data_IF_203541623640
#
_entry.id   IF_203541623640
#
_cell.length_a   1.000
_cell.length_b   1.000
_cell.length_c   1.000
_cell.angle_alpha   90.00
_cell.angle_beta   90.00
_cell.angle_gamma   90.00
#
_symmetry.space_group_name_H-M   'P 1'
#
loop_
_entity.id
_entity.type
_entity.pdbx_description
1 polymer ?
#
# COMPACT_ATOMS: atom_id res chain seq x y z
N UNK A 1 -90.31 -11.24 -51.17
CA UNK A 1 -89.39 -12.23 -50.58
C UNK A 1 -89.87 -12.15 -49.06
N UNK A 2 -90.04 -12.74 -47.78
CA UNK A 2 -89.77 -12.24 -46.45
C UNK A 2 -88.56 -12.74 -45.77
N UNK A 3 -87.87 -12.26 -44.98
CA UNK A 3 -86.93 -12.61 -44.72
C UNK A 3 -86.73 -13.72 -43.61
N UNK A 4 -85.59 -14.34 -43.85
CA UNK A 4 -85.66 -15.32 -43.12
C UNK A 4 -84.12 -15.05 -42.38
N UNK A 5 -84.91 -15.78 -40.86
CA UNK A 5 -84.15 -15.67 -39.53
C UNK A 5 -82.89 -16.32 -39.53
N UNK A 6 -81.75 -16.33 -39.30
CA UNK A 6 -80.62 -16.95 -38.96
C UNK A 6 -80.43 -18.51 -38.59
N UNK A 7 -81.75 -18.89 -37.15
CA UNK A 7 -81.85 -19.79 -37.69
C UNK A 7 -82.40 -21.35 -38.15
N UNK A 8 -82.73 -20.33 -39.56
CA UNK A 8 -83.34 -21.33 -40.19
C UNK A 8 -81.94 -21.70 -41.92
N UNK A 9 -80.71 -21.02 -41.31
CA UNK A 9 -79.51 -21.09 -42.31
C UNK A 9 -78.78 -22.14 -41.51
N UNK A 10 -78.40 -23.40 -42.51
CA UNK A 10 -77.27 -24.32 -41.63
C UNK A 10 -75.99 -23.36 -42.05
N UNK A 11 -74.89 -23.66 -41.16
CA UNK A 11 -73.49 -23.34 -41.16
C UNK A 11 -72.89 -24.25 -41.11
N UNK A 12 -71.85 -24.03 -42.19
CA UNK A 12 -70.96 -25.46 -42.14
C UNK A 12 -69.49 -24.99 -42.54
N UNK A 13 -68.66 -25.10 -41.88
CA UNK A 13 -67.51 -24.77 -42.04
C UNK A 13 -66.81 -24.72 -40.45
N UNK A 14 -64.98 -24.83 -40.24
CA UNK A 14 -64.29 -24.50 -39.39
C UNK A 14 -63.20 -23.19 -39.11
N UNK A 15 -63.77 -22.99 -37.96
CA UNK A 15 -62.30 -21.26 -38.14
C UNK A 15 -61.49 -21.91 -37.34
N UNK A 16 -60.30 -22.19 -37.29
CA UNK A 16 -58.69 -22.33 -36.46
C UNK A 16 -58.51 -20.81 -36.32
N UNK A 17 -58.67 -20.92 -35.19
CA UNK A 17 -58.52 -18.88 -34.61
C UNK A 17 -56.74 -18.87 -34.04
N UNK A 18 -56.17 -20.06 -34.38
CA UNK A 18 -54.85 -20.37 -33.64
C UNK A 18 -53.87 -20.14 -34.50
N UNK A 19 -54.26 -20.32 -36.17
CA UNK A 19 -53.75 -20.40 -37.65
C UNK A 19 -54.39 -19.70 -38.17
N UNK A 20 -53.13 -18.58 -38.84
CA UNK A 20 -53.09 -17.64 -39.74
C UNK A 20 -53.79 -18.56 -41.38
N UNK A 21 -54.94 -17.70 -41.55
CA UNK A 21 -55.75 -18.25 -42.56
C UNK A 21 -56.80 -17.97 -43.55
N UNK A 22 -56.80 -18.46 -44.64
CA UNK A 22 -58.75 -18.22 -44.35
C UNK A 22 -59.48 -19.16 -44.86
N UNK A 23 -59.95 -18.92 -43.81
CA UNK A 23 -61.43 -20.33 -43.82
C UNK A 23 -62.37 -20.34 -44.24
N UNK A 24 -62.80 -20.93 -45.07
CA UNK A 24 -64.38 -20.91 -45.95
C UNK A 24 -65.42 -21.39 -45.12
N UNK A 25 -66.73 -20.91 -44.48
CA UNK A 25 -67.65 -20.97 -44.09
C UNK A 25 -68.81 -20.60 -45.12
N UNK A 26 -69.81 -21.97 -45.26
CA UNK A 26 -70.69 -22.03 -46.20
C UNK A 26 -71.98 -22.19 -45.18
N UNK A 27 -72.71 -21.23 -46.16
CA UNK A 27 -73.95 -20.53 -45.13
C UNK A 27 -75.33 -21.65 -46.44
N UNK A 28 -75.83 -22.36 -46.11
CA UNK A 28 -76.99 -23.20 -46.71
C UNK A 28 -78.71 -22.74 -46.73
N UNK A 29 -79.83 -22.77 -47.38
CA UNK A 29 -80.89 -22.62 -47.10
C UNK A 29 -81.46 -23.13 -48.16
N UNK A 30 -82.23 -23.54 -48.51
CA UNK A 30 -83.27 -24.73 -49.33
C UNK A 30 -82.72 -24.68 -50.52
N UNK A 31 -81.11 -25.38 -50.91
CA UNK A 31 -80.45 -25.66 -51.74
C UNK A 31 -79.85 -24.77 -52.29
N UNK A 32 -79.46 -23.30 -51.92
CA UNK A 32 -79.04 -22.39 -52.08
C UNK A 32 -77.81 -22.63 -51.09
N UNK A 33 -76.60 -22.22 -51.77
CA UNK A 33 -75.50 -21.90 -50.71
C UNK A 33 -74.31 -20.69 -51.56
N UNK A 34 -74.39 -20.14 -50.13
CA UNK A 34 -73.45 -18.97 -50.17
C UNK A 34 -71.85 -19.10 -49.30
N UNK A 35 -70.52 -18.77 -49.89
CA UNK A 35 -69.17 -18.79 -48.85
C UNK A 35 -68.71 -17.66 -48.66
N UNK A 36 -68.86 -17.29 -47.05
CA UNK A 36 -67.99 -16.27 -46.62
C UNK A 36 -66.74 -16.83 -46.11
N UNK A 37 -65.63 -15.88 -46.34
CA UNK A 37 -64.54 -16.14 -46.10
C UNK A 37 -63.91 -15.55 -44.57
N UNK A 38 -63.63 -15.78 -43.35
CA UNK A 38 -63.04 -15.48 -42.47
C UNK A 38 -61.62 -15.66 -42.11
N UNK A 39 -60.67 -14.55 -42.81
CA UNK A 39 -59.16 -14.31 -42.29
C UNK A 39 -59.37 -14.35 -40.95
N UNK A 40 -58.07 -15.07 -40.52
CA UNK A 40 -57.30 -14.89 -39.63
C UNK A 40 -56.24 -14.99 -39.89
N UNK A 41 -55.54 -13.39 -39.30
CA UNK A 41 -54.16 -12.82 -39.51
C UNK A 41 -52.95 -13.46 -38.32
N UNK A 42 -52.06 -13.49 -38.61
CA UNK A 42 -50.83 -13.70 -38.08
C UNK A 42 -50.81 -12.73 -37.12
N UNK A 43 -50.36 -13.16 -35.61
CA UNK A 43 -49.98 -12.58 -34.31
C UNK A 43 -49.01 -11.66 -35.23
N UNK A 44 -49.04 -10.66 -34.60
CA UNK A 44 -47.58 -9.55 -35.16
C UNK A 44 -46.93 -9.56 -33.53
N UNK A 45 -47.52 -9.58 -32.46
CA UNK A 45 -47.04 -8.68 -31.19
C UNK A 45 -45.47 -9.76 -31.10
N UNK A 46 -44.46 -8.50 -30.70
CA UNK A 46 -43.39 -8.67 -30.01
C UNK A 46 -43.42 -7.81 -28.41
N UNK A 47 -41.67 -8.64 -27.99
CA UNK A 47 -41.84 -7.53 -26.90
C UNK A 47 -40.38 -7.84 -26.90
N UNK A 48 -39.60 -7.01 -27.19
CA UNK A 48 -37.88 -6.74 -26.75
C UNK A 48 -37.35 -5.96 -25.95
N UNK A 49 -36.38 -6.46 -24.85
CA UNK A 49 -35.63 -6.10 -23.57
C UNK A 49 -33.88 -6.13 -23.48
N UNK A 50 -33.49 -5.94 -23.06
CA UNK A 50 -31.72 -5.84 -23.01
C UNK A 50 -31.40 -6.03 -21.52
N UNK A 51 -30.52 -6.44 -21.27
CA UNK A 51 -29.72 -6.52 -20.25
C UNK A 51 -29.00 -5.25 -19.89
N UNK A 52 -28.96 -4.85 -18.73
CA UNK A 52 -28.20 -3.43 -18.08
C UNK A 52 -27.31 -4.10 -17.09
N UNK A 53 -26.00 -2.73 -16.98
CA UNK A 53 -25.37 -3.06 -15.94
C UNK A 53 -25.32 -1.08 -15.53
N UNK A 54 -24.93 -1.14 -14.13
CA UNK A 54 -25.01 -0.43 -13.43
C UNK A 54 -24.42 -0.62 -11.95
N UNK A 55 -23.72 0.49 -11.52
CA UNK A 55 -22.86 0.44 -10.55
C UNK A 55 -23.93 0.58 -8.99
N UNK A 56 -23.52 0.25 -7.91
CA UNK A 56 -24.08 0.45 -6.53
C UNK A 56 -24.73 1.64 -6.55
N UNK A 57 -25.78 2.31 -5.78
CA UNK A 57 -25.81 3.56 -5.53
C UNK A 57 -26.50 4.18 -7.02
N UNK A 58 -26.32 3.86 -8.12
CA UNK A 58 -26.94 4.47 -9.14
C UNK A 58 -28.47 3.87 -9.34
N UNK A 59 -29.45 5.32 -10.02
CA UNK A 59 -30.29 4.96 -10.53
C UNK A 59 -31.06 4.12 -11.76
N UNK A 60 -31.95 3.34 -11.29
CA UNK A 60 -32.25 2.06 -12.58
C UNK A 60 -34.06 2.79 -12.44
N UNK A 61 -34.44 2.41 -13.53
CA UNK A 61 -35.53 2.29 -13.93
C UNK A 61 -36.05 1.09 -15.18
N UNK A 62 -37.26 0.59 -14.87
CA UNK A 62 -37.55 -0.22 -15.55
C UNK A 62 -37.37 -0.17 -17.61
N UNK A 63 -37.53 0.86 -17.68
CA UNK A 63 -37.83 1.79 -18.74
C UNK A 63 -35.79 1.32 -19.76
N UNK A 64 -34.98 1.40 -18.44
CA UNK A 64 -33.73 1.33 -19.23
C UNK A 64 -33.68 -0.20 -20.18
N UNK A 65 -34.14 -1.07 -19.37
CA UNK A 65 -34.14 -2.78 -19.95
C UNK A 65 -34.82 -2.64 -21.32
N UNK A 66 -36.06 -1.81 -21.13
CA UNK A 66 -36.72 -1.78 -22.33
C UNK A 66 -36.52 -1.74 -24.00
N UNK A 67 -36.56 -2.35 -24.96
CA UNK A 67 -36.40 -1.98 -26.02
C UNK A 67 -37.60 -1.54 -27.06
N UNK A 68 -38.77 -2.62 -27.35
CA UNK A 68 -39.60 -1.97 -28.36
C UNK A 68 -40.65 -3.40 -28.06
N UNK A 69 -41.94 -3.34 -28.35
CA UNK A 69 -43.19 -3.85 -28.28
C UNK A 69 -44.09 -3.45 -29.41
N UNK A 70 -44.77 -4.28 -29.84
CA UNK A 70 -45.78 -4.50 -30.44
C UNK A 70 -47.00 -5.25 -30.18
N UNK A 71 -47.85 -4.81 -30.90
CA UNK A 71 -49.44 -5.45 -30.50
C UNK A 71 -49.52 -6.41 -31.71
N UNK A 72 -50.89 -7.27 -31.39
CA UNK A 72 -50.66 -8.37 -32.41
C UNK A 72 -51.20 -7.98 -33.80
N UNK A 73 -51.53 -6.66 -34.14
CA UNK A 73 -51.22 -5.97 -35.49
C UNK A 73 -50.34 -5.56 -35.97
N UNK A 74 -49.08 -5.66 -35.01
CA UNK A 74 -48.16 -4.95 -35.80
C UNK A 74 -48.00 -3.13 -34.95
N UNK A 75 -48.76 -3.00 -34.62
CA UNK A 75 -48.75 -1.20 -33.80
C UNK A 75 -47.72 -1.29 -32.38
N UNK A 76 -47.10 -0.34 -32.82
CA UNK A 76 -46.28 0.01 -31.74
C UNK A 76 -46.80 0.14 -30.34
N UNK A 77 -46.69 -0.40 -28.72
CA UNK A 77 -46.92 -0.77 -27.69
C UNK A 77 -46.06 0.11 -27.36
N UNK A 78 -46.66 1.62 -26.20
CA UNK A 78 -45.15 2.38 -25.27
C UNK A 78 -45.29 1.68 -24.19
N UNK A 79 -44.31 1.65 -23.48
CA UNK A 79 -43.80 1.18 -22.48
C UNK A 79 -44.34 1.19 -20.95
N UNK A 80 -45.56 1.91 -21.06
CA UNK A 80 -46.90 2.40 -19.42
C UNK A 80 -47.83 1.62 -19.85
N UNK A 81 -47.94 0.63 -21.13
CA UNK A 81 -48.59 -0.26 -21.44
C UNK A 81 -48.01 -1.95 -20.86
N UNK A 82 -46.54 -1.84 -20.64
CA UNK A 82 -46.05 -3.13 -20.36
C UNK A 82 -46.46 -3.46 -18.62
N UNK A 83 -46.63 -4.49 -19.02
CA UNK A 83 -46.69 -4.97 -17.24
C UNK A 83 -45.03 -5.47 -16.80
N UNK A 84 -44.71 -5.25 -15.41
CA UNK A 84 -43.27 -5.69 -15.16
C UNK A 84 -43.10 -6.11 -13.87
N UNK A 85 -42.45 -6.80 -13.94
CA UNK A 85 -42.59 -7.86 -12.68
C UNK A 85 -40.84 -8.12 -12.44
N UNK A 86 -40.40 -7.70 -10.67
CA UNK A 86 -39.48 -8.03 -9.99
C UNK A 86 -38.78 -6.79 -9.45
N UNK A 87 -37.96 -6.69 -8.99
CA UNK A 87 -37.01 -5.23 -8.02
C UNK A 87 -35.87 -5.24 -7.99
N UNK A 88 -34.98 -4.15 -8.04
CA UNK A 88 -33.57 -4.21 -8.35
C UNK A 88 -33.20 -3.90 -7.00
N UNK A 89 -32.30 -4.07 -5.82
CA UNK A 89 -31.54 -3.63 -4.82
C UNK A 89 -30.31 -2.42 -5.32
N UNK A 90 -30.60 -1.55 -5.99
CA UNK A 90 -29.53 -0.92 -6.28
C UNK A 90 -27.99 -0.47 -5.46
N UNK A 91 -28.83 -1.06 -3.93
CA UNK A 91 -27.11 -0.59 -3.33
C UNK A 91 -26.42 -1.93 -2.98
N UNK A 92 -26.83 -2.81 -3.84
CA UNK A 92 -26.61 -4.75 -3.40
C UNK A 92 -25.58 -5.07 -4.49
N UNK A 93 -24.74 -5.17 -4.51
CA UNK A 93 -24.33 -6.08 -5.75
C UNK A 93 -24.82 -7.45 -6.27
N UNK A 94 -25.27 -7.54 -7.39
CA UNK A 94 -26.08 -9.00 -7.60
C UNK A 94 -26.21 -9.02 -9.68
N UNK A 95 -27.43 -10.16 -9.30
CA UNK A 95 -28.33 -10.22 -11.02
C UNK A 95 -29.39 -10.20 -10.41
N UNK A 96 -29.99 -9.11 -10.92
CA UNK A 96 -31.67 -9.36 -10.77
C UNK A 96 -32.67 -9.35 -12.12
N UNK A 97 -33.27 -10.35 -11.88
CA UNK A 97 -34.17 -10.55 -13.00
C UNK A 97 -35.28 -9.82 -12.77
N UNK A 98 -35.88 -9.11 -14.58
CA UNK A 98 -37.19 -8.69 -14.37
C UNK A 98 -37.61 -9.20 -15.53
N UNK A 99 -39.00 -9.40 -15.22
CA UNK A 99 -39.88 -9.52 -16.61
C UNK A 99 -40.52 -8.82 -16.71
N UNK A 100 -40.37 -8.54 -18.19
CA UNK A 100 -41.53 -7.94 -19.06
C UNK A 100 -42.63 -8.74 -19.81
N UNK A 101 -44.09 -7.77 -19.62
CA UNK A 101 -45.28 -8.74 -20.03
C UNK A 101 -45.93 -7.85 -21.18
N UNK A 102 -46.52 -8.00 -22.25
CA UNK A 102 -47.42 -7.54 -23.13
C UNK A 102 -48.35 -8.52 -24.38
N UNK A 103 -49.25 -8.84 -23.10
CA UNK A 103 -50.36 -9.65 -23.38
C UNK A 103 -49.53 -10.85 -23.55
N UNK A 104 -49.84 -11.79 -24.49
CA UNK A 104 -49.42 -13.14 -24.02
C UNK A 104 -47.57 -13.01 -23.63
N UNK A 105 -46.90 -12.00 -24.34
CA UNK A 105 -45.63 -12.30 -25.06
C UNK A 105 -45.00 -11.79 -23.41
N UNK A 106 -44.03 -12.18 -23.39
CA UNK A 106 -42.85 -12.46 -21.95
C UNK A 106 -41.79 -12.49 -22.23
N UNK A 107 -40.56 -11.63 -21.77
CA UNK A 107 -39.15 -11.13 -21.58
C UNK A 107 -38.45 -11.00 -20.41
N UNK A 108 -37.46 -11.47 -20.52
CA UNK A 108 -36.67 -11.47 -19.18
C UNK A 108 -35.16 -10.51 -19.38
N UNK A 109 -35.17 -9.60 -18.54
CA UNK A 109 -33.74 -9.19 -18.82
C UNK A 109 -33.49 -8.94 -17.10
N UNK A 110 -31.73 -8.63 -17.47
CA UNK A 110 -31.52 -9.07 -16.10
C UNK A 110 -30.28 -7.45 -15.86
N UNK A 111 -30.58 -7.34 -14.77
CA UNK A 111 -30.09 -6.15 -14.26
C UNK A 111 -28.56 -6.07 -13.40
N UNK A 112 -27.52 -6.15 -13.96
CA UNK A 112 -26.00 -6.14 -13.11
C UNK A 112 -25.94 -5.56 -12.34
N UNK A 113 -25.88 -4.71 -11.06
CA UNK A 113 -25.63 -4.70 -9.82
C UNK A 113 -24.05 -4.92 -9.68
N UNK A 114 -23.09 -4.01 -10.01
CA UNK A 114 -21.45 -3.94 -10.23
C UNK A 114 -20.92 -3.23 -9.07
N UNK A 115 -19.81 -3.75 -8.71
CA UNK A 115 -19.03 -2.16 -7.95
C UNK A 115 -17.21 -2.97 -7.81
N UNK A 116 -16.69 -1.99 -9.31
CA UNK A 116 -15.49 -2.48 -9.14
C UNK A 116 -14.32 -1.25 -8.18
N UNK A 117 -14.84 -1.35 -7.32
CA UNK A 117 -14.09 0.02 -6.45
C UNK A 117 -13.05 -1.15 -5.72
N UNK A 118 -11.82 -0.42 -5.33
CA UNK A 118 -10.47 -1.33 -4.93
C UNK A 118 -9.92 -0.08 -4.60
N UNK A 119 -9.06 -0.41 -3.36
CA UNK A 119 -7.73 0.64 -2.36
C UNK A 119 -6.96 -0.99 -2.05
N UNK A 120 -5.75 -0.53 -2.57
CA UNK A 120 -4.34 -1.15 -2.84
C UNK A 120 -3.10 -0.53 -1.81
N UNK A 121 -2.78 -1.19 -0.84
CA UNK A 121 -1.60 0.01 0.02
C UNK A 121 -0.28 -1.04 0.03
N UNK A 122 0.56 -0.99 0.12
CA UNK A 122 1.90 -1.73 0.42
C UNK A 122 2.34 -1.51 2.18
N UNK A 123 2.96 -2.25 2.77
CA UNK A 123 3.97 -2.02 3.88
C UNK A 123 5.35 -1.20 2.99
N UNK A 124 5.95 -0.47 4.24
CA UNK A 124 7.28 -0.26 3.94
C UNK A 124 7.99 -0.18 5.11
N UNK A 125 9.33 -0.46 4.84
CA UNK A 125 10.21 -0.30 5.84
C UNK A 125 11.49 1.16 5.70
N UNK A 126 11.54 1.70 6.43
CA UNK A 126 12.80 3.05 6.43
C UNK A 126 13.30 2.80 7.91
N UNK A 127 14.59 3.50 8.27
CA UNK A 127 15.15 3.87 9.02
C UNK A 127 15.36 4.87 10.18
N UNK A 128 15.29 4.94 11.61
CA UNK A 128 15.23 6.35 12.40
C UNK A 128 16.52 7.25 11.53
N UNK A 129 15.20 8.16 11.33
CA UNK A 129 15.86 9.86 10.71
C UNK A 129 15.42 9.55 9.20
N UNK A 130 14.79 8.52 8.96
CA UNK A 130 14.44 8.58 7.23
C UNK A 130 13.41 9.72 6.98
N UNK A 131 12.95 10.50 6.40
CA UNK A 131 11.50 10.55 5.91
C UNK A 131 10.58 9.65 5.24
N UNK A 132 9.43 10.10 5.37
CA UNK A 132 8.13 9.48 4.85
C UNK A 132 7.37 9.90 4.34
N UNK A 133 5.99 9.46 3.53
CA UNK A 133 5.49 10.45 2.67
C UNK A 133 4.38 9.14 2.58
N UNK A 134 3.08 9.06 2.94
CA UNK A 134 1.77 8.65 2.63
C UNK A 134 1.85 7.87 1.54
N UNK A 135 2.41 8.82 0.27
CA UNK A 135 2.59 8.23 -1.00
C UNK A 135 3.05 6.58 -1.24
N UNK A 136 4.20 6.58 -0.41
CA UNK A 136 4.83 5.44 -0.65
C UNK A 136 4.49 4.09 -0.16
N UNK A 137 2.94 4.53 0.66
CA UNK A 137 2.48 3.26 1.12
C UNK A 137 1.24 2.77 0.32
N UNK A 138 0.72 4.00 -0.95
CA UNK A 138 -0.22 3.79 -2.04
C UNK A 138 -0.02 2.69 -2.59
N UNK A 139 -0.51 2.09 -3.43
CA UNK A 139 -0.29 1.43 -4.64
C UNK A 139 -1.37 1.84 -5.98
N UNK A 140 -2.47 1.46 -5.48
CA UNK A 140 -3.34 2.27 -6.76
C UNK A 140 -5.01 2.19 -6.15
N UNK A 141 -5.84 2.88 -6.61
CA UNK A 141 -7.52 2.84 -6.07
C UNK A 141 -7.78 3.00 -7.54
N UNK A 142 -9.18 1.84 -7.56
CA UNK A 142 -10.14 2.48 -8.32
C UNK A 142 -11.71 2.75 -8.16
N UNK A 143 -12.46 3.68 -8.32
CA UNK A 143 -13.80 3.99 -8.15
C UNK A 143 -14.42 2.81 -8.68
N UNK A 144 -16.18 3.03 -8.10
CA UNK A 144 -17.23 1.70 -8.31
C UNK A 144 -17.06 1.55 -9.85
N UNK A 145 -16.58 1.89 -10.63
CA UNK A 145 -16.89 2.29 -12.16
C UNK A 145 -15.64 1.36 -12.81
N UNK A 146 -14.41 1.31 -11.88
CA UNK A 146 -13.13 0.59 -12.35
C UNK A 146 -12.27 1.29 -13.06
N UNK A 147 -12.56 2.87 -12.56
CA UNK A 147 -11.60 3.92 -13.17
C UNK A 147 -10.59 4.10 -12.12
N UNK A 148 -9.53 4.62 -12.49
CA UNK A 148 -8.13 5.19 -11.78
C UNK A 148 -8.63 6.22 -10.93
N UNK A 149 -8.41 6.27 -9.04
CA UNK A 149 -8.76 7.02 -8.61
C UNK A 149 -7.05 8.01 -7.90
N UNK A 150 -6.35 8.66 -8.24
CA UNK A 150 -5.18 9.74 -7.84
C UNK A 150 -5.50 9.70 -6.39
N UNK A 151 -3.99 9.71 -5.62
CA UNK A 151 -3.74 9.81 -4.29
C UNK A 151 -4.50 10.69 -3.93
N UNK A 152 -4.61 12.00 -4.67
CA UNK A 152 -5.29 13.61 -3.88
C UNK A 152 -6.14 12.78 -3.04
N UNK A 153 -7.23 11.91 -3.50
CA UNK A 153 -8.75 11.48 -3.75
C UNK A 153 -8.51 10.72 -2.51
N UNK A 154 -7.42 10.10 -1.53
CA UNK A 154 -7.50 9.12 -0.62
C UNK A 154 -7.44 9.99 0.63
N UNK A 155 -7.88 9.23 1.55
CA UNK A 155 -7.86 9.90 2.42
C UNK A 155 -7.03 8.92 3.46
N UNK A 156 -6.05 9.95 4.40
CA UNK A 156 -5.07 9.20 5.28
C UNK A 156 -5.17 9.72 6.97
N UNK A 157 -4.64 8.51 7.16
CA UNK A 157 -4.98 8.84 8.81
C UNK A 157 -4.17 7.91 9.17
N UNK A 158 -3.38 8.48 10.92
CA UNK A 158 -2.26 7.89 10.89
C UNK A 158 -1.11 8.76 11.05
N UNK A 159 0.08 7.84 11.57
CA UNK A 159 1.19 9.08 12.21
C UNK A 159 2.04 8.24 11.96
N UNK A 160 3.10 9.01 11.24
CA UNK A 160 4.79 7.87 11.45
C UNK A 160 6.04 8.53 12.41
N UNK A 161 6.15 8.19 13.38
CA UNK A 161 7.08 9.05 14.03
C UNK A 161 8.50 8.56 13.68
N UNK A 162 8.93 8.53 12.52
CA UNK A 162 10.60 8.85 12.04
C UNK A 162 11.58 8.90 12.58
N UNK A 163 11.48 9.62 14.13
CA UNK A 163 12.36 9.50 15.10
C UNK A 163 12.59 8.82 16.23
N UNK A 164 11.67 7.44 15.92
CA UNK A 164 11.49 6.45 16.86
C UNK A 164 11.36 5.19 16.20
N UNK A 165 12.14 4.14 16.07
CA UNK A 165 12.03 2.57 16.31
C UNK A 165 10.65 2.12 16.60
N UNK A 166 9.84 1.42 15.52
CA UNK A 166 8.69 1.00 16.18
C UNK A 166 7.86 0.67 14.48
N UNK A 167 6.40 0.34 14.56
CA UNK A 167 5.48 -0.26 13.69
C UNK A 167 4.48 0.54 13.94
N UNK A 168 4.18 1.43 12.64
CA UNK A 168 3.14 2.44 12.37
C UNK A 168 2.04 1.83 11.37
N UNK A 169 0.49 1.83 11.81
CA UNK A 169 -0.53 1.43 10.81
C UNK A 169 -0.77 2.87 10.74
N UNK A 170 -1.28 3.05 9.46
CA UNK A 170 -1.72 3.97 8.31
C UNK A 170 -2.91 3.47 8.05
N UNK A 171 -3.76 3.93 8.14
CA UNK A 171 -5.04 3.61 7.33
C UNK A 171 -5.26 4.46 5.82
N UNK A 172 -5.57 4.22 5.17
CA UNK A 172 -6.24 4.61 3.68
C UNK A 172 -7.49 4.57 3.68
N UNK A 173 -8.48 5.69 2.81
CA UNK A 173 -9.54 5.25 2.85
C UNK A 173 -10.21 5.56 1.81
N UNK A 174 -11.43 5.88 0.99
CA UNK A 174 -11.79 5.76 -0.17
C UNK A 174 -13.89 5.17 -0.69
N UNK A 175 -14.09 6.40 -0.57
CA UNK A 175 -15.94 6.11 -0.45
C UNK A 175 -15.99 4.46 0.15
N UNK A 176 -15.28 4.10 1.27
CA UNK A 176 -16.00 3.79 2.34
C UNK A 176 -15.06 2.50 2.76
N UNK A 177 -13.92 2.42 1.45
CA UNK A 177 -13.64 1.23 1.12
C UNK A 177 -12.38 1.40 2.32
N UNK A 178 -11.64 0.41 3.18
CA UNK A 178 -10.12 1.07 3.89
C UNK A 178 -9.21 -0.26 3.99
N UNK A 179 -8.16 0.18 3.97
CA UNK A 179 -6.67 -0.79 3.71
C UNK A 179 -6.26 0.07 4.57
N UNK A 180 -5.06 -0.90 5.55
CA UNK A 180 -4.15 -0.33 6.28
C UNK A 180 -2.90 -1.16 5.84
N UNK A 181 -1.56 0.16 5.67
CA UNK A 181 0.03 -0.42 5.68
C UNK A 181 0.30 -0.16 7.21
N UNK A 182 1.90 -0.52 7.21
CA UNK A 182 2.73 -0.45 8.21
C UNK A 182 3.80 -0.28 7.87
N UNK A 183 4.34 0.89 8.39
CA UNK A 183 5.27 1.62 8.24
C UNK A 183 6.36 0.87 9.22
N UNK A 184 7.33 0.15 8.69
CA UNK A 184 8.13 -0.32 10.25
C UNK A 184 9.63 0.81 10.12
N UNK A 185 9.73 1.41 11.12
CA UNK A 185 10.19 2.15 11.47
C UNK A 185 11.83 1.29 12.24
N UNK A 186 13.17 0.88 11.58
CA UNK A 186 13.87 0.07 12.12
C UNK A 186 14.84 0.81 12.74
N UNK A 187 15.67 0.51 13.97
CA UNK A 187 16.96 1.67 14.38
C UNK A 187 17.96 1.42 13.30
N UNK A 188 18.56 2.99 12.85
CA UNK A 188 20.14 2.92 12.07
C UNK A 188 21.24 2.22 12.90
N UNK A 189 21.65 1.08 12.65
CA UNK A 189 22.69 0.37 13.13
C UNK A 189 24.27 0.54 12.64
N UNK A 190 24.17 1.71 11.55
CA UNK A 190 25.39 2.05 10.56
C UNK A 190 26.65 2.95 11.97
N UNK A 191 27.94 2.24 11.74
CA UNK A 191 28.89 2.44 12.16
C UNK A 191 30.04 2.82 11.48
N UNK A 192 30.98 3.33 11.67
CA UNK A 192 32.53 3.45 11.51
C UNK A 192 33.26 4.03 12.34
N UNK A 193 34.18 2.92 12.56
CA UNK A 193 35.60 3.36 13.69
C UNK A 193 36.77 3.16 13.28
N UNK A 194 37.08 4.00 13.50
CA UNK A 194 39.27 4.25 13.43
C UNK A 194 39.13 4.65 14.63
N UNK A 195 41.01 4.05 14.55
CA UNK A 195 41.78 4.54 15.83
C UNK A 195 42.95 5.34 15.53
N UNK A 196 43.17 6.39 16.41
CA UNK A 196 44.44 6.82 16.23
C UNK A 196 45.94 6.10 16.07
N UNK A 197 46.99 6.38 15.25
CA UNK A 197 48.15 4.91 15.56
C UNK A 197 49.27 5.92 16.19
N UNK A 198 50.55 5.51 16.56
CA UNK A 198 51.87 6.00 16.48
C UNK A 198 52.64 4.94 15.41
N UNK A 199 53.47 5.42 14.84
CA UNK A 199 54.33 5.17 14.59
C UNK A 199 55.85 6.03 14.44
N UNK A 200 57.20 4.79 14.15
CA UNK A 200 58.39 5.36 14.55
C UNK A 200 58.51 5.63 12.97
N UNK A 201 59.54 7.02 12.82
CA UNK A 201 60.21 7.05 11.59
C UNK A 201 61.02 6.02 10.87
N UNK A 202 60.36 5.47 9.48
CA UNK A 202 61.02 4.55 8.86
C UNK A 202 60.02 3.24 8.96
N UNK A 203 59.06 3.25 10.11
CA UNK A 203 58.13 2.22 9.97
C UNK A 203 57.38 2.27 8.87
N UNK A 204 56.40 0.81 8.43
CA UNK A 204 55.67 0.79 7.79
C UNK A 204 54.44 1.09 8.37
N UNK A 205 53.43 1.58 7.41
CA UNK A 205 52.31 1.75 7.71
C UNK A 205 50.67 1.42 6.77
N UNK A 206 49.81 1.40 7.11
CA UNK A 206 48.66 0.96 5.77
C UNK A 206 47.88 1.44 6.64
N UNK A 207 46.34 2.10 5.84
CA UNK A 207 45.35 2.36 5.99
C UNK A 207 44.35 1.57 6.63
N UNK A 208 44.52 -0.11 7.13
CA UNK A 208 44.31 -0.51 7.57
C UNK A 208 44.46 -0.87 9.12
N UNK A 209 45.83 -0.05 9.36
CA UNK A 209 46.20 0.10 10.65
C UNK A 209 45.38 0.71 11.37
N UNK A 210 44.31 1.81 11.20
CA UNK A 210 43.74 2.84 11.98
C UNK A 210 42.11 1.98 11.54
N UNK A 211 41.80 1.30 10.60
CA UNK A 211 40.56 1.12 10.83
C UNK A 211 40.54 0.20 11.81
N UNK A 212 39.02 -0.32 12.49
CA UNK A 212 38.53 -0.80 13.58
C UNK A 212 37.49 -1.82 12.91
N UNK A 213 36.06 -1.04 12.65
CA UNK A 213 35.07 -1.35 12.51
C UNK A 213 34.55 -0.85 11.24
N UNK A 214 32.93 -1.40 10.69
CA UNK A 214 32.22 -1.02 9.89
C UNK A 214 31.22 -1.39 9.98
N UNK A 215 29.68 -0.79 9.95
CA UNK A 215 28.73 -1.94 9.87
C UNK A 215 27.26 -0.61 9.20
N UNK A 216 26.65 -1.52 8.31
CA UNK A 216 25.20 -1.12 7.56
C UNK A 216 24.49 -0.40 8.38
N UNK A 217 23.24 0.06 7.56
CA UNK A 217 21.93 0.28 9.02
C UNK A 217 20.98 -0.92 9.61
N UNK A 218 21.19 -2.41 8.77
CA UNK A 218 20.97 -3.19 9.67
C UNK A 218 21.55 -4.10 10.78
N UNK A 219 23.23 -3.46 10.48
CA UNK A 219 24.08 -4.28 11.21
C UNK A 219 25.20 -4.88 11.00
N UNK A 220 24.95 -5.40 9.60
CA UNK A 220 26.22 -6.10 8.91
C UNK A 220 27.42 -5.44 8.68
N UNK A 221 28.57 -6.28 8.95
CA UNK A 221 29.80 -6.05 8.68
C UNK A 221 29.89 -5.07 7.15
N UNK A 222 30.81 -4.43 7.24
CA UNK A 222 31.75 -3.43 6.07
C UNK A 222 32.98 -4.01 6.13
N UNK A 223 33.12 -4.87 5.22
CA UNK A 223 34.89 -4.77 5.27
C UNK A 223 35.56 -3.72 4.51
N UNK A 224 36.42 -3.53 5.01
CA UNK A 224 37.36 -2.18 4.19
C UNK A 224 37.72 -1.95 3.06
N UNK A 225 37.82 -2.90 2.17
CA UNK A 225 38.32 -3.23 0.66
C UNK A 225 36.64 -2.07 0.17
N UNK A 226 35.33 -1.69 1.41
CA UNK A 226 34.61 -1.12 0.53
C UNK A 226 34.83 0.43 1.49
N UNK A 227 35.92 0.60 2.24
CA UNK A 227 36.08 1.81 2.78
C UNK A 227 36.80 2.89 2.12
N UNK A 228 36.24 4.03 1.23
CA UNK A 228 36.89 4.82 0.86
C UNK A 228 37.89 5.38 1.95
N UNK A 229 39.62 5.97 1.39
CA UNK A 229 40.41 6.35 2.25
C UNK A 229 41.22 6.94 1.13
N UNK A 230 41.19 8.33 2.19
CA UNK A 230 41.91 9.85 1.61
C UNK A 230 42.84 10.44 2.36
N UNK A 231 43.72 10.74 2.37
CA UNK A 231 45.07 11.40 3.03
C UNK A 231 46.26 10.47 2.47
N UNK A 232 47.30 10.75 3.02
CA UNK A 232 48.65 10.56 2.86
C UNK A 232 50.02 10.21 4.25
N UNK A 233 50.47 9.59 4.62
CA UNK A 233 51.32 9.70 5.60
C UNK A 233 52.60 9.37 4.97
N UNK A 234 53.24 10.45 5.54
CA UNK A 234 54.77 10.31 4.94
C UNK A 234 55.65 9.62 6.39
N UNK A 235 55.81 8.56 6.43
CA UNK A 235 56.65 7.95 7.30
C UNK A 235 58.13 8.01 7.45
N UNK A 236 58.64 8.79 6.54
CA UNK A 236 60.29 9.07 6.76
C UNK A 236 60.32 10.91 7.44
N UNK A 237 59.68 11.23 7.61
CA UNK A 237 59.51 12.87 8.42
C UNK A 237 57.84 12.39 9.86
N UNK A 238 58.66 13.31 10.64
CA UNK A 238 58.47 13.32 12.01
C UNK A 238 56.77 14.21 11.55
N UNK A 239 55.19 13.75 12.44
CA UNK A 239 54.60 14.79 12.15
C UNK A 239 52.96 13.74 12.70
N UNK A 240 52.13 14.59 12.60
CA UNK A 240 50.41 14.22 12.30
C UNK A 240 49.89 14.38 10.83
N UNK A 241 49.31 13.44 10.64
CA UNK A 241 48.86 13.02 9.78
C UNK A 241 47.83 12.33 9.59
N UNK A 242 46.24 13.40 8.94
CA UNK A 242 45.52 13.02 8.71
C UNK A 242 44.60 12.07 7.99
N UNK A 243 44.02 11.21 7.78
CA UNK A 243 43.24 10.29 6.96
C UNK A 243 41.79 10.10 7.29
N UNK A 244 41.09 10.62 6.48
CA UNK A 244 39.50 10.24 6.54
C UNK A 244 39.33 9.22 5.78
N UNK A 245 38.33 8.17 6.34
CA UNK A 245 37.46 6.74 6.33
C UNK A 245 36.05 7.17 5.94
N UNK A 246 36.02 6.64 4.82
CA UNK A 246 34.36 7.11 4.24
C UNK A 246 34.12 5.92 3.74
N UNK A 247 32.61 5.55 4.52
CA UNK A 247 31.73 4.14 3.78
C UNK A 247 30.90 4.60 2.42
N UNK A 248 31.34 3.48 1.59
CA UNK A 248 30.54 3.61 0.14
C UNK A 248 28.86 3.30 0.58
N UNK A 249 28.52 4.18 -0.45
CA UNK A 249 26.45 4.56 -0.22
C UNK A 249 26.80 2.89 -0.53
N UNK A 250 25.92 2.37 0.47
CA UNK A 250 25.08 1.04 0.48
C UNK A 250 23.99 1.35 -0.25
N UNK A 251 24.00 1.44 -2.13
CA UNK A 251 22.62 1.21 -2.52
C UNK A 251 22.12 0.10 -2.09
N UNK A 252 20.96 0.11 -1.94
CA UNK A 252 19.93 -1.10 -1.78
C UNK A 252 19.40 -1.86 -2.96
N UNK A 253 19.83 -2.50 -3.09
CA UNK A 253 18.96 -3.44 -4.85
C UNK A 253 17.30 -3.75 -3.92
N UNK A 254 16.95 -2.49 -3.92
CA UNK A 254 15.32 -2.55 -4.26
C UNK A 254 14.87 -3.65 -5.15
N UNK A 255 14.42 -4.81 -4.62
CA UNK A 255 13.66 -5.46 -5.81
C UNK A 255 13.32 -4.85 -7.26
N UNK A 256 13.45 -5.26 -8.21
CA UNK A 256 12.77 -4.56 -9.45
C UNK A 256 11.50 -4.99 -9.54
N UNK A 257 10.26 -4.54 -8.83
CA UNK A 257 9.20 -4.32 -9.36
C UNK A 257 8.94 -3.22 -10.07
N UNK A 258 8.32 -3.71 -11.61
CA UNK A 258 8.70 -2.80 -12.95
C UNK A 258 7.27 -1.73 -12.38
N UNK A 259 7.76 -0.29 -12.58
CA UNK A 259 6.92 0.94 -12.45
C UNK A 259 7.49 1.47 -12.56
N UNK A 260 7.67 2.26 -14.13
CA UNK A 260 9.20 3.34 -14.64
C UNK A 260 8.04 4.98 -14.20
N UNK A 261 7.33 4.55 -13.44
CA UNK A 261 6.57 6.14 -13.35
C UNK A 261 6.77 6.88 -11.78
N UNK A 262 7.92 6.10 -10.95
CA UNK A 262 8.34 5.91 -9.38
C UNK A 262 9.06 6.80 -9.38
N UNK A 263 10.18 6.72 -10.10
CA UNK A 263 11.68 7.48 -10.27
C UNK A 263 11.45 8.56 -10.17
N UNK A 264 10.73 9.55 -9.89
CA UNK A 264 11.08 11.12 -9.93
C UNK A 264 11.06 11.55 -8.07
N UNK A 265 10.84 10.45 -7.07
CA UNK A 265 10.67 10.81 -5.97
C UNK A 265 11.72 10.88 -4.77
N UNK A 266 12.19 9.66 -4.81
CA UNK A 266 13.11 9.05 -3.92
C UNK A 266 14.73 10.23 -3.91
N UNK A 267 14.45 11.27 -3.73
CA UNK A 267 16.14 11.98 -3.70
C UNK A 267 17.00 11.71 -1.68
N UNK A 268 16.62 9.85 -1.71
CA UNK A 268 17.44 9.89 -0.58
C UNK A 268 19.13 9.65 -1.32
N UNK A 269 19.56 10.57 -0.87
CA UNK A 269 21.22 10.37 -1.11
C UNK A 269 21.77 9.21 0.01
N UNK A 270 22.30 7.74 -0.43
CA UNK A 270 22.70 7.16 0.33
C UNK A 270 23.63 7.41 1.30
N UNK A 271 23.06 7.71 2.67
CA UNK A 271 24.09 8.22 3.81
C UNK A 271 25.45 7.38 3.76
N UNK A 272 26.54 8.49 3.86
CA UNK A 272 27.82 7.72 3.65
C UNK A 272 28.13 8.29 5.38
N UNK A 273 29.09 7.09 6.11
CA UNK A 273 29.57 7.99 7.12
C UNK A 273 31.17 8.12 6.87
N UNK A 274 31.54 9.79 7.22
CA UNK A 274 33.02 9.54 7.39
C UNK A 274 33.47 10.01 8.73
N UNK A 275 34.76 9.59 9.07
CA UNK A 275 35.39 9.96 10.24
C UNK A 275 36.80 10.13 9.81
N UNK A 276 37.76 10.43 10.68
CA UNK A 276 39.02 10.58 10.53
C UNK A 276 39.76 10.33 11.98
N UNK A 277 41.19 9.39 11.34
CA UNK A 277 42.27 9.28 12.26
C UNK A 277 43.24 10.12 11.87
N UNK A 278 44.20 10.02 13.20
CA UNK A 278 45.32 10.52 13.08
C UNK A 278 46.52 9.57 12.95
N UNK A 279 47.57 9.57 12.71
CA UNK A 279 49.00 8.65 12.44
C UNK A 279 49.70 9.74 12.84
N UNK A 280 50.69 9.35 13.60
CA UNK A 280 51.64 10.19 15.06
C UNK A 280 52.97 9.62 14.15
N UNK A 281 53.93 10.42 13.28
CA UNK A 281 55.12 9.65 12.79
C UNK A 281 56.12 10.56 14.01
N UNK A 282 56.61 9.52 15.02
CA UNK A 282 58.03 9.85 16.07
C UNK A 282 59.36 9.56 16.06
N UNK A 283 60.33 10.59 16.37
CA UNK A 283 61.61 9.66 16.45
C UNK A 283 61.13 8.59 17.92
N UNK A 284 62.28 7.27 17.34
CA UNK A 284 62.86 6.39 17.67
C UNK A 284 63.45 7.14 19.35
N UNK A 285 64.50 7.97 18.80
CA UNK A 285 65.46 8.37 19.85
C UNK A 285 65.02 10.13 19.66
N UNK A 286 64.09 10.93 20.48
CA UNK A 286 63.91 12.17 20.91
C UNK A 286 65.20 12.68 21.67
N UNK A 287 65.98 13.24 20.36
CA UNK A 287 66.94 14.80 21.10
C UNK A 287 66.48 14.93 22.16
N UNK A 288 68.07 15.04 23.28
CA UNK A 288 66.99 15.33 24.61
C UNK A 288 67.32 16.58 24.68
N UNK A 289 66.09 18.02 24.75
CA UNK A 289 66.59 19.12 24.79
C UNK A 289 67.55 19.46 25.73
N UNK A 290 68.22 20.25 24.57
CA UNK A 290 69.34 20.81 25.78
C UNK A 290 69.57 21.51 26.65
N UNK A 291 69.89 20.74 28.04
CA UNK A 291 69.73 21.92 29.28
C UNK A 291 70.25 22.91 29.49
N UNK A 292 69.64 23.77 29.63
CA UNK A 292 69.36 25.34 29.80
C UNK A 292 70.45 25.06 31.31
N UNK A 293 71.61 25.62 31.33
CA UNK A 293 72.53 25.48 32.32
C UNK A 293 72.03 26.90 33.22
N UNK A 294 71.77 26.71 34.66
CA UNK A 294 72.27 27.52 35.66
C UNK A 294 73.10 28.62 35.39
N UNK A 295 72.61 29.99 35.70
CA UNK A 295 73.20 31.01 36.57
C UNK A 295 72.11 31.98 36.71
N UNK A 296 71.87 32.19 37.98
CA UNK A 296 71.87 33.46 38.61
C UNK A 296 70.39 34.27 38.62
N UNK A 297 69.58 34.35 39.69
CA UNK A 297 69.43 35.71 40.57
C UNK A 297 68.18 36.43 40.15
N UNK A 298 66.93 36.69 40.80
CA UNK A 298 66.78 37.92 41.46
C UNK A 298 65.13 38.49 40.73
N UNK A 299 64.40 38.57 41.44
CA UNK A 299 63.40 39.61 41.60
C UNK A 299 61.89 39.18 40.63
N UNK A 300 60.86 39.31 41.20
CA UNK A 300 59.60 39.16 41.18
C UNK A 300 59.23 40.09 40.10
N UNK A 301 58.10 39.32 39.46
CA UNK A 301 56.91 40.13 39.90
C UNK A 301 55.98 39.51 38.38
N UNK A 302 54.90 39.35 38.96
CA UNK A 302 53.35 38.63 38.68
C UNK A 302 53.25 38.56 36.94
N UNK A 303 53.02 37.45 36.39
CA UNK A 303 51.73 37.78 35.45
C UNK A 303 51.30 36.22 35.20
N UNK A 304 50.13 35.87 35.87
CA UNK A 304 49.52 34.85 35.10
C UNK A 304 48.68 35.06 33.88
N UNK A 305 49.17 33.97 32.97
CA UNK A 305 48.11 33.69 31.80
C UNK A 305 48.00 31.93 32.28
N UNK A 306 46.98 31.91 31.88
CA UNK A 306 46.55 30.24 32.57
C UNK A 306 46.33 29.83 31.07
N UNK A 307 47.29 28.88 30.94
CA UNK A 307 46.94 27.84 29.36
C UNK A 307 46.33 26.65 30.09
N UNK A 308 45.49 26.61 29.81
CA UNK A 308 44.41 24.82 30.26
C UNK A 308 44.40 24.13 29.14
N UNK A 309 45.63 23.09 30.01
CA UNK A 309 45.49 21.60 29.49
C UNK A 309 44.40 21.00 29.87
N UNK A 310 44.10 20.17 28.75
CA UNK A 310 42.86 19.58 28.62
C UNK A 310 44.03 18.06 29.73
N UNK A 311 43.38 17.74 30.75
CA UNK A 311 44.17 16.71 31.52
C UNK A 311 42.86 15.56 31.41
N UNK A 312 43.25 14.63 30.65
CA UNK A 312 42.55 13.21 30.50
C UNK A 312 42.58 12.90 31.95
N UNK A 313 41.72 12.48 32.66
CA UNK A 313 41.92 12.02 34.34
C UNK A 313 41.26 10.48 34.12
N UNK A 314 42.17 9.55 33.31
CA UNK A 314 41.89 7.87 33.40
C UNK A 314 41.68 7.40 35.19
N UNK A 315 40.11 7.57 35.44
CA UNK A 315 40.20 6.90 36.58
C UNK A 315 40.64 5.41 36.43
N UNK A 316 41.77 5.22 37.70
CA UNK A 316 42.03 3.93 37.33
C UNK A 316 41.47 3.44 38.23
N UNK A 317 40.31 2.79 38.66
CA UNK A 317 39.31 2.28 39.63
C UNK A 317 40.10 1.41 40.46
N UNK A 318 40.64 1.42 41.60
CA UNK A 318 41.14 0.26 42.69
C UNK A 318 40.41 -0.74 42.91
N UNK A 319 40.65 -2.01 43.03
CA UNK A 319 40.17 -2.82 43.98
C UNK A 319 39.86 -2.42 45.61
N UNK A 320 38.85 -2.97 46.25
CA UNK A 320 38.58 -2.74 47.41
C UNK A 320 40.42 -3.59 48.36
N UNK A 321 40.02 -3.52 49.65
CA UNK A 321 41.01 -4.01 50.54
C UNK A 321 40.88 -5.51 50.62
N UNK A 322 39.79 -6.11 50.17
CA UNK A 322 40.28 -7.71 49.32
C UNK A 322 40.27 -8.43 48.30
N UNK A 323 40.26 -7.00 47.02
CA UNK A 323 40.71 -7.28 46.03
C UNK A 323 39.73 -7.45 44.85
N UNK A 324 38.25 -7.12 45.34
CA UNK A 324 37.31 -7.22 44.26
C UNK A 324 37.45 -6.13 43.64
N UNK A 325 36.47 -5.81 42.62
CA UNK A 325 36.24 -4.95 41.52
C UNK A 325 34.84 -4.88 41.57
N UNK A 326 34.31 -3.41 41.87
CA UNK A 326 32.37 -3.11 41.82
C UNK A 326 32.04 -4.08 40.47
N UNK A 327 31.06 -5.02 40.84
CA UNK A 327 30.24 -5.74 39.82
C UNK A 327 29.31 -4.76 39.42
N UNK A 328 29.57 -4.06 37.74
CA UNK A 328 28.95 -3.68 36.76
C UNK A 328 27.52 -4.35 37.10
N UNK A 329 26.24 -3.51 37.65
CA UNK A 329 24.95 -3.60 38.26
C UNK A 329 24.15 -3.69 37.16
N UNK A 330 23.62 -4.84 36.90
CA UNK A 330 23.01 -4.99 36.15
C UNK A 330 21.59 -4.62 36.93
N UNK A 331 21.02 -3.57 36.77
CA UNK A 331 19.71 -2.92 36.80
C UNK A 331 18.57 -3.30 36.09
N UNK A 332 17.82 -4.85 36.30
CA UNK A 332 16.91 -5.13 35.77
C UNK A 332 15.54 -4.47 36.12
N UNK A 333 15.22 -4.18 35.08
CA UNK A 333 14.53 -3.11 35.56
C UNK A 333 13.06 -3.81 35.17
N UNK A 334 12.23 -4.55 36.61
CA UNK A 334 11.25 -5.29 36.56
C UNK A 334 10.11 -4.55 35.88
N UNK A 335 9.87 -3.61 35.20
CA UNK A 335 8.56 -2.97 34.57
C UNK A 335 8.28 -3.93 33.01
N UNK A 336 9.88 -4.35 32.50
CA UNK A 336 9.63 -5.28 31.41
C UNK A 336 8.73 -6.78 31.78
N UNK A 337 8.55 -6.79 32.47
CA UNK A 337 8.05 -8.49 33.11
C UNK A 337 6.75 -7.65 33.21
N UNK A 338 6.00 -6.88 33.66
CA UNK A 338 4.91 -6.73 34.05
C UNK A 338 4.13 -6.23 32.69
N UNK A 339 4.40 -5.20 31.50
CA UNK A 339 4.60 -5.33 30.52
C UNK A 339 4.15 -6.68 29.40
N UNK A 340 5.30 -7.26 29.19
CA UNK A 340 4.94 -8.90 28.91
C UNK A 340 3.96 -9.60 28.96
N UNK A 341 3.44 -9.86 30.58
CA UNK A 341 2.23 -10.42 31.09
C UNK A 341 1.20 -9.57 30.59
N UNK A 342 0.71 -8.42 30.67
CA UNK A 342 -0.41 -7.97 30.09
C UNK A 342 -0.55 -7.40 28.65
N UNK A 343 0.40 -7.73 27.65
CA UNK A 343 0.12 -8.16 26.21
C UNK A 343 -0.46 -9.41 26.13
N UNK A 344 0.23 -10.62 26.61
CA UNK A 344 -0.28 -12.04 26.68
C UNK A 344 -1.53 -12.08 26.79
N UNK A 345 -2.33 -11.58 27.94
CA UNK A 345 -3.64 -11.52 28.73
C UNK A 345 -4.46 -10.85 27.58
N UNK A 346 -4.14 -9.49 27.09
CA UNK A 346 -4.59 -8.84 25.59
C UNK A 346 -4.99 -9.78 24.53
N UNK A 347 -3.90 -10.67 23.86
CA UNK A 347 -4.22 -11.44 22.79
C UNK A 347 -5.12 -12.74 23.16
N UNK A 348 -4.91 -13.28 24.87
CA UNK A 348 -5.52 -14.52 24.96
C UNK A 348 -7.21 -14.26 24.74
N UNK A 349 -7.72 -12.56 25.79
CA UNK A 349 -8.86 -12.36 25.69
C UNK A 349 -9.38 -11.72 24.42
N UNK A 350 -8.51 -11.53 23.47
CA UNK A 350 -9.30 -11.21 21.94
C UNK A 350 -9.44 -12.26 21.71
N UNK A 351 -8.57 -13.47 21.53
CA UNK A 351 -8.83 -14.81 20.89
C UNK A 351 -10.16 -15.25 21.53
N UNK A 352 -10.88 -15.44 23.16
CA UNK A 352 -11.30 -15.92 23.52
C UNK A 352 -13.11 -15.25 22.89
N UNK A 353 -13.04 -14.20 22.69
CA UNK A 353 -13.94 -12.72 22.04
C UNK A 353 -14.24 -13.14 20.91
N UNK A 354 -13.50 -13.85 19.63
CA UNK A 354 -13.73 -14.08 18.51
C UNK A 354 -14.52 -15.51 18.45
N UNK A 355 -13.73 -16.72 18.99
CA UNK A 355 -14.24 -17.86 19.27
C UNK A 355 -15.62 -17.81 19.89
N UNK A 356 -16.24 -16.65 20.73
CA UNK A 356 -17.55 -16.28 20.92
C UNK A 356 -18.52 -16.01 19.92
N UNK A 357 -18.12 -15.65 18.92
CA UNK A 357 -18.73 -14.68 18.03
C UNK A 357 -19.25 -15.57 16.91
N UNK A 358 -18.19 -16.92 16.69
CA UNK A 358 -18.48 -17.92 15.60
C UNK A 358 -19.30 -18.95 16.56
N UNK A 359 -20.35 -18.72 17.31
CA UNK A 359 -21.21 -20.47 17.66
C UNK A 359 -22.90 -19.35 17.78
#
# INVERSE_FOLDING_TARGET
>A
GQDVPFEKITVSGQVDTSKAGVYPIVYSYEGKEETAHVTVKPDQSKLEVKDTTIYVGDKWKPEDNFVSATDKTGQDVPFEKIDVQGTVNVDKIGDYEIVYKNGTKEAKAIVHVRDDSRLQVKDTTIYVGDSWKPEENFVSATDKTGQDVPFEKITVSGQVDTSKAGVYPIVYSYEGKEETAHVTVKPDQSKLEVKDTTIYVGDSWKPEDNFVSATDRDGHAISFDKVQVKGKVDTKKTGEYQISYTTEPVNETKPAVQSRLFSMFSNETPRQLTTVATVHVIDRNPTPLPDKNENNQTSSSTNQTTIKSSQYVTHIVKPDKQGRYPKTGEQTNGLYRVLGLVVLLIVIISGIVIKKKRK
#
